data_IF_204660728877
#
_entry.id   IF_204660728877
#
_cell.length_a   1.000
_cell.length_b   1.000
_cell.length_c   1.000
_cell.angle_alpha   90.00
_cell.angle_beta   90.00
_cell.angle_gamma   90.00
#
_symmetry.space_group_name_H-M   'P 1'
#
loop_
_entity.id
_entity.type
_entity.pdbx_description
1 polymer ?
#
# COMPACT_ATOMS: atom_id res chain seq x y z
N UNK A 1 -32.63 5.00 10.24
CA UNK A 1 -33.97 6.18 9.77
C UNK A 1 -33.78 6.36 8.64
N UNK A 2 -34.50 5.90 7.18
CA UNK A 2 -35.55 4.76 7.69
C UNK A 2 -35.87 3.97 6.47
N UNK A 3 -36.30 2.53 6.34
CA UNK A 3 -36.52 1.59 5.57
C UNK A 3 -38.24 2.31 5.23
N UNK A 4 -38.28 1.72 3.58
CA UNK A 4 -39.17 0.95 3.34
C UNK A 4 -39.24 0.23 1.98
N UNK A 5 -40.34 -0.72 2.30
CA UNK A 5 -39.89 -2.45 1.23
C UNK A 5 -40.74 -2.12 0.13
N UNK A 6 -40.22 -3.43 -0.39
CA UNK A 6 -41.19 -4.20 -1.64
C UNK A 6 -42.02 -3.56 -2.54
N UNK A 7 -41.33 -3.81 -3.71
CA UNK A 7 -41.89 -3.49 -5.09
C UNK A 7 -41.27 -5.46 -5.92
N UNK A 8 -41.99 -6.14 -5.97
CA UNK A 8 -41.61 -7.59 -6.91
C UNK A 8 -42.49 -7.38 -8.51
N UNK A 9 -41.54 -7.54 -9.29
CA UNK A 9 -42.20 -7.81 -10.25
C UNK A 9 -40.98 -8.30 -11.04
N UNK A 10 -42.02 -9.64 -11.18
CA UNK A 10 -41.57 -11.35 -12.09
C UNK A 10 -41.69 -10.67 -13.57
N UNK A 11 -40.54 -10.89 -14.12
CA UNK A 11 -40.28 -11.49 -15.49
C UNK A 11 -39.46 -12.91 -15.47
N UNK A 12 -39.75 -14.02 -16.09
CA UNK A 12 -38.95 -15.23 -15.93
C UNK A 12 -37.84 -14.91 -17.33
N UNK A 13 -36.59 -14.97 -17.09
CA UNK A 13 -35.78 -14.69 -17.89
C UNK A 13 -35.12 -16.34 -18.37
N UNK A 14 -34.62 -16.95 -19.17
CA UNK A 14 -34.40 -18.34 -19.57
C UNK A 14 -33.09 -18.28 -19.07
N UNK A 15 -32.93 -19.81 -18.74
CA UNK A 15 -31.58 -20.26 -18.49
C UNK A 15 -30.61 -20.72 -19.46
N UNK A 16 -29.61 -20.05 -19.93
CA UNK A 16 -28.45 -20.75 -20.58
C UNK A 16 -27.55 -21.28 -19.69
N UNK A 17 -27.20 -22.36 -19.55
CA UNK A 17 -26.03 -23.34 -19.56
C UNK A 17 -24.61 -22.24 -19.44
N UNK A 18 -24.24 -22.49 -18.11
CA UNK A 18 -22.82 -22.51 -18.32
C UNK A 18 -21.56 -23.38 -18.99
N UNK A 19 -21.40 -22.61 -19.91
CA UNK A 19 -20.45 -23.89 -20.91
C UNK A 19 -18.67 -23.65 -20.19
N UNK A 20 -18.47 -24.86 -19.17
CA UNK A 20 -16.97 -24.98 -18.88
C UNK A 20 -16.33 -25.39 -20.72
N UNK A 21 -14.80 -23.99 -21.04
CA UNK A 21 -14.23 -24.76 -21.90
C UNK A 21 -13.00 -24.45 -21.03
N UNK A 22 -12.11 -25.66 -21.56
CA UNK A 22 -10.71 -26.31 -21.72
C UNK A 22 -10.52 -25.62 -23.08
N UNK A 23 -9.24 -24.52 -22.74
CA UNK A 23 -8.83 -24.15 -23.92
C UNK A 23 -7.39 -24.95 -23.56
N UNK A 24 -6.46 -25.66 -24.88
CA UNK A 24 -5.44 -26.37 -24.85
C UNK A 24 -4.46 -24.97 -25.39
N UNK A 25 -3.34 -25.20 -24.76
CA UNK A 25 -2.02 -24.19 -25.48
C UNK A 25 -1.40 -24.50 -26.19
N UNK A 26 -1.12 -23.34 -27.28
CA UNK A 26 -0.36 -23.20 -28.22
C UNK A 26 0.35 -22.47 -28.65
N UNK A 27 1.70 -22.45 -28.38
CA UNK A 27 2.82 -21.52 -29.06
C UNK A 27 2.39 -21.04 -30.01
N UNK A 28 3.23 -19.59 -29.73
CA UNK A 28 3.77 -18.72 -30.92
C UNK A 28 4.93 -17.90 -30.01
N UNK A 29 6.26 -18.73 -31.24
CA UNK A 29 7.35 -17.33 -31.66
C UNK A 29 7.28 -15.99 -31.83
N UNK A 30 7.74 -15.27 -30.83
CA UNK A 30 7.66 -14.03 -32.54
C UNK A 30 9.59 -13.62 -32.16
N UNK A 31 10.09 -12.93 -33.15
CA UNK A 31 11.17 -12.64 -33.26
C UNK A 31 12.03 -11.67 -32.40
N UNK A 32 12.90 -11.57 -31.52
CA UNK A 32 13.60 -10.32 -31.30
C UNK A 32 14.78 -9.42 -32.48
N UNK A 33 14.03 -8.06 -32.49
CA UNK A 33 14.84 -6.77 -33.18
C UNK A 33 15.81 -6.23 -31.76
N UNK A 34 16.96 -6.48 -31.54
CA UNK A 34 17.24 -5.53 -31.06
C UNK A 34 17.91 -4.16 -32.18
N UNK A 35 17.57 -2.94 -31.27
CA UNK A 35 18.14 -1.94 -31.82
C UNK A 35 19.00 -1.04 -31.11
N UNK A 36 20.16 -1.27 -31.15
CA UNK A 36 21.36 -0.99 -30.84
C UNK A 36 21.45 1.05 -30.85
N UNK A 37 21.14 1.51 -30.31
CA UNK A 37 21.89 3.29 -29.99
C UNK A 37 22.97 3.38 -29.08
N UNK A 38 24.07 3.89 -30.02
CA UNK A 38 24.85 4.61 -29.38
C UNK A 38 24.35 5.66 -27.93
N UNK A 39 25.06 6.36 -27.29
CA UNK A 39 24.74 7.67 -26.72
C UNK A 39 25.57 8.65 -27.73
N UNK A 40 25.32 10.40 -27.09
CA UNK A 40 26.32 11.00 -27.73
C UNK A 40 27.25 11.54 -26.54
N UNK A 41 28.21 11.76 -26.92
CA UNK A 41 29.29 12.50 -25.47
C UNK A 41 28.80 14.33 -25.57
N UNK A 42 28.68 14.94 -24.49
CA UNK A 42 28.88 16.30 -24.78
C UNK A 42 28.80 16.52 -22.94
N UNK A 43 30.66 16.94 -22.95
CA UNK A 43 31.04 18.13 -22.50
C UNK A 43 30.46 18.77 -21.13
N UNK A 44 31.89 18.57 -20.12
CA UNK A 44 31.64 19.18 -18.45
C UNK A 44 32.20 20.53 -18.82
N UNK A 45 30.85 21.66 -18.74
CA UNK A 45 31.72 22.72 -18.37
C UNK A 45 32.37 22.72 -16.61
N UNK A 46 33.43 23.30 -16.51
CA UNK A 46 33.64 23.93 -14.59
C UNK A 46 33.50 25.24 -15.23
N UNK A 47 32.91 25.71 -14.17
CA UNK A 47 32.99 26.90 -13.37
C UNK A 47 33.55 27.30 -12.14
N UNK A 48 34.37 28.38 -12.30
CA UNK A 48 35.31 27.86 -11.17
C UNK A 48 34.36 28.92 -9.72
N UNK A 49 34.71 28.09 -7.96
CA UNK A 49 33.88 28.73 -7.31
C UNK A 49 34.08 30.18 -6.65
N UNK A 50 33.08 30.76 -6.64
CA UNK A 50 32.98 31.99 -6.28
C UNK A 50 32.89 32.01 -4.86
N UNK A 51 33.72 32.63 -3.40
CA UNK A 51 33.86 32.47 -2.39
C UNK A 51 32.74 33.79 -1.69
N UNK A 52 31.55 33.37 -1.71
CA UNK A 52 30.76 34.56 -0.83
C UNK A 52 30.69 34.08 0.73
N UNK A 53 31.35 34.89 1.50
CA UNK A 53 31.40 34.62 2.71
C UNK A 53 30.26 35.22 3.79
N UNK A 54 29.14 34.49 4.59
CA UNK A 54 28.43 34.85 4.85
C UNK A 54 28.98 34.92 6.55
N UNK A 55 28.31 36.42 6.71
CA UNK A 55 28.28 37.00 8.04
C UNK A 55 28.06 36.17 9.04
N UNK A 56 28.91 35.94 10.22
CA UNK A 56 29.18 35.04 11.28
C UNK A 56 28.16 35.84 12.34
N UNK A 57 27.03 35.68 12.58
CA UNK A 57 26.08 35.48 13.64
C UNK A 57 26.29 34.49 14.50
N UNK A 58 26.66 34.97 15.80
CA UNK A 58 26.76 34.11 16.74
C UNK A 58 25.77 33.31 17.32
N UNK A 59 24.84 32.56 17.35
CA UNK A 59 23.87 32.39 18.52
C UNK A 59 24.32 32.39 19.98
N UNK A 60 23.22 32.89 20.87
CA UNK A 60 23.79 33.02 22.40
C UNK A 60 23.38 32.13 22.66
N UNK A 61 23.67 31.34 24.18
CA UNK A 61 22.91 30.41 24.95
C UNK A 61 22.83 29.03 24.44
N UNK A 62 24.28 28.24 25.02
CA UNK A 62 23.37 26.57 24.77
C UNK A 62 22.88 26.50 25.98
N UNK A 63 21.31 26.21 25.95
CA UNK A 63 20.92 25.02 27.25
C UNK A 63 21.31 24.46 27.34
N UNK A 64 22.25 23.60 27.65
CA UNK A 64 22.33 22.60 28.39
C UNK A 64 21.38 21.33 28.97
N UNK A 65 21.05 20.86 28.10
CA UNK A 65 19.58 19.93 28.57
C UNK A 65 20.06 19.24 29.42
N UNK A 66 20.06 18.57 30.72
CA UNK A 66 20.43 17.51 31.58
C UNK A 66 20.08 16.43 30.88
N UNK A 67 21.12 15.34 30.46
CA UNK A 67 21.32 14.22 29.90
C UNK A 67 20.77 13.39 31.09
N UNK A 68 19.32 13.05 30.99
CA UNK A 68 18.16 11.73 31.81
C UNK A 68 18.86 10.50 31.13
N UNK A 69 19.50 10.09 31.43
CA UNK A 69 19.75 8.85 31.47
C UNK A 69 18.81 7.70 31.80
N UNK A 70 17.98 7.83 32.29
CA UNK A 70 16.71 6.93 32.27
C UNK A 70 16.37 6.68 30.93
N UNK A 71 16.46 5.20 30.70
CA UNK A 71 15.04 4.64 29.64
C UNK A 71 13.92 5.37 30.22
N UNK A 72 13.75 6.31 28.98
CA UNK A 72 12.49 7.07 28.61
C UNK A 72 11.18 5.94 28.81
N UNK A 73 10.15 5.83 29.22
CA UNK A 73 8.84 5.23 28.63
C UNK A 73 8.35 6.24 27.92
N UNK A 74 7.96 5.55 26.55
CA UNK A 74 7.04 6.37 25.24
C UNK A 74 5.64 6.41 25.56
N UNK A 75 4.71 6.98 25.70
CA UNK A 75 3.48 6.82 25.95
C UNK A 75 2.55 6.22 24.67
N UNK A 76 3.20 6.36 23.29
CA UNK A 76 2.64 5.20 22.56
C UNK A 76 3.68 5.42 21.34
N UNK A 77 3.75 3.72 20.97
CA UNK A 77 4.73 3.04 19.90
C UNK A 77 3.87 3.08 18.89
N UNK A 78 4.11 3.45 17.51
CA UNK A 78 3.29 3.28 16.30
C UNK A 78 4.45 2.11 15.92
N UNK A 79 3.85 0.77 15.14
CA UNK A 79 4.61 -0.46 14.67
C UNK A 79 3.66 -0.44 12.87
N UNK A 80 4.19 -0.05 11.92
CA UNK A 80 4.07 0.36 10.92
C UNK A 80 3.79 1.84 10.30
N UNK A 81 4.58 2.01 8.78
CA UNK A 81 3.86 3.45 8.24
C UNK A 81 3.44 3.73 7.01
N UNK A 82 2.17 2.41 6.99
CA UNK A 82 1.14 2.61 6.13
C UNK A 82 0.42 4.16 6.22
N UNK A 83 -1.19 4.56 5.43
CA UNK A 83 -1.64 5.33 6.05
C UNK A 83 -1.99 5.42 7.45
N UNK A 84 -2.68 4.32 8.01
CA UNK A 84 -3.45 4.39 9.05
C UNK A 84 -1.93 4.80 10.33
N UNK A 85 -0.49 4.13 10.51
CA UNK A 85 0.50 4.61 10.90
C UNK A 85 0.30 6.27 11.05
N UNK A 86 0.60 6.56 10.04
CA UNK A 86 1.37 8.04 9.78
C UNK A 86 0.64 9.07 10.36
N UNK A 87 -1.07 8.35 9.97
CA UNK A 87 -2.38 9.36 10.41
C UNK A 87 -2.29 9.04 12.11
N UNK A 88 -2.15 8.06 12.56
CA UNK A 88 -2.03 7.77 14.30
C UNK A 88 -0.84 8.50 14.85
N UNK A 89 0.24 8.61 14.01
CA UNK A 89 1.40 9.69 13.94
C UNK A 89 1.36 10.82 14.24
N UNK A 90 0.91 11.21 13.06
CA UNK A 90 0.19 12.27 13.53
C UNK A 90 -0.49 12.97 14.05
N UNK A 91 -1.70 12.43 14.56
CA UNK A 91 -2.69 12.66 15.49
C UNK A 91 -2.03 12.68 17.57
N UNK A 92 -1.27 11.50 17.77
CA UNK A 92 -0.41 11.40 18.59
C UNK A 92 0.45 12.77 18.92
N UNK A 93 1.11 12.90 17.72
CA UNK A 93 2.35 13.79 17.94
C UNK A 93 1.34 15.77 18.02
N UNK A 94 0.60 15.73 17.64
CA UNK A 94 -0.62 16.96 17.92
C UNK A 94 -1.34 16.84 19.26
N UNK A 95 -1.05 15.90 20.09
CA UNK A 95 -1.50 15.92 21.12
C UNK A 95 -0.43 15.87 22.25
N UNK A 96 0.74 16.20 21.57
CA UNK A 96 1.85 16.30 22.13
C UNK A 96 2.26 15.11 23.23
N UNK A 97 2.12 13.58 22.72
CA UNK A 97 2.36 12.44 23.19
C UNK A 97 3.57 11.56 22.57
N UNK A 98 4.30 12.56 21.79
CA UNK A 98 5.66 12.55 20.88
C UNK A 98 6.10 10.73 20.85
N UNK A 99 5.16 10.66 19.66
CA UNK A 99 4.84 8.85 19.31
C UNK A 99 6.00 8.73 18.55
N UNK A 100 6.72 7.34 19.15
CA UNK A 100 8.08 6.54 18.56
C UNK A 100 7.18 5.83 17.11
N UNK A 101 7.42 5.66 16.21
CA UNK A 101 6.83 4.78 14.65
C UNK A 101 8.52 4.33 14.00
N UNK A 102 7.62 3.12 14.28
CA UNK A 102 8.60 1.63 13.62
C UNK A 102 8.05 1.83 12.47
N UNK A 103 9.06 2.31 11.25
CA UNK A 103 8.30 2.58 9.48
C UNK A 103 8.67 1.06 9.01
N UNK A 104 9.26 -0.21 9.78
CA UNK A 104 9.53 -1.35 8.97
C UNK A 104 10.60 -1.17 8.05
N UNK A 105 11.13 -2.23 7.92
CA UNK A 105 12.72 -2.32 6.90
C UNK A 105 13.28 -3.52 5.82
N UNK A 106 12.87 -4.49 6.30
CA UNK A 106 13.87 -5.92 5.39
C UNK A 106 12.16 -6.49 5.87
N UNK A 107 11.81 -6.89 6.75
CA UNK A 107 10.20 -8.09 6.87
C UNK A 107 8.88 -6.70 6.42
N UNK A 108 8.99 -5.66 7.28
CA UNK A 108 8.17 -4.88 7.09
C UNK A 108 8.04 -4.07 5.69
N UNK A 109 9.48 -4.20 4.79
CA UNK A 109 9.40 -4.24 3.35
C UNK A 109 9.34 -1.98 3.69
N UNK A 110 9.33 -1.71 2.31
CA UNK A 110 9.77 -0.12 2.36
C UNK A 110 8.86 0.51 2.77
N UNK A 111 9.22 1.56 3.88
CA UNK A 111 8.53 2.79 4.62
C UNK A 111 7.23 3.29 3.74
N UNK A 112 6.05 3.34 4.37
CA UNK A 112 4.64 3.83 2.98
C UNK A 112 3.77 2.56 2.74
N UNK A 113 4.47 0.97 3.02
CA UNK A 113 3.16 0.50 2.93
C UNK A 113 2.66 -0.06 1.61
N UNK A 114 1.83 -0.76 1.54
CA UNK A 114 1.18 -0.94 0.39
C UNK A 114 1.43 -0.25 -0.70
N UNK A 115 1.15 1.62 -0.64
CA UNK A 115 1.03 2.59 -1.50
C UNK A 115 2.14 2.69 -2.34
N UNK A 116 3.76 2.19 -1.56
CA UNK A 116 4.70 2.16 -2.43
C UNK A 116 5.05 1.70 -3.64
N UNK A 117 4.18 0.63 -3.75
CA UNK A 117 4.49 -0.84 -4.59
C UNK A 117 2.95 0.12 -5.84
N UNK A 118 2.28 0.79 -5.55
CA UNK A 118 1.51 1.16 -6.58
C UNK A 118 1.45 2.76 -7.21
N UNK A 119 1.39 2.97 -8.62
CA UNK A 119 1.67 3.82 -9.55
C UNK A 119 0.46 5.18 -9.14
N UNK A 120 -0.66 4.89 -9.20
CA UNK A 120 -1.95 6.39 -9.17
C UNK A 120 -2.62 5.90 -8.04
N UNK A 121 -2.91 7.00 -7.11
CA UNK A 121 -4.00 6.93 -6.07
C UNK A 121 -5.05 7.96 -6.82
N UNK A 122 -6.63 7.43 -7.21
CA UNK A 122 -7.41 8.67 -7.53
C UNK A 122 -8.41 8.86 -6.60
N UNK A 123 -8.64 7.74 -5.65
CA UNK A 123 -9.77 7.34 -4.54
C UNK A 123 -9.26 7.91 -2.94
N UNK A 124 -8.36 8.61 -2.77
CA UNK A 124 -7.50 9.13 -1.94
C UNK A 124 -8.33 10.75 -2.17
N UNK A 125 -9.11 11.12 -1.08
CA UNK A 125 -9.84 12.54 -1.24
C UNK A 125 -8.81 13.56 -0.70
N UNK A 126 -8.77 15.03 -1.34
CA UNK A 126 -7.95 15.68 -1.24
C UNK A 126 -6.64 15.82 -2.25
N UNK A 127 -6.81 14.83 -3.66
CA UNK A 127 -6.07 15.39 -4.47
C UNK A 127 -7.11 15.10 -5.68
N UNK A 128 -7.49 15.77 -6.50
CA UNK A 128 -8.69 15.70 -7.43
C UNK A 128 -8.00 15.47 -8.28
N UNK A 129 -6.98 15.36 -8.88
CA UNK A 129 -6.17 15.06 -9.95
C UNK A 129 -5.36 13.77 -9.81
N UNK A 130 -5.58 13.16 -8.73
CA UNK A 130 -4.50 12.07 -8.36
C UNK A 130 -3.80 12.15 -7.65
N UNK A 131 -2.69 11.56 -7.28
CA UNK A 131 -1.18 11.36 -6.78
C UNK A 131 -0.53 9.76 -7.00
N UNK A 132 0.46 9.53 -7.11
CA UNK A 132 1.14 8.70 -6.78
C UNK A 132 1.35 8.09 -5.72
N UNK A 133 1.42 6.51 -5.56
CA UNK A 133 1.00 5.79 -3.99
C UNK A 133 2.27 6.40 -3.18
N UNK A 134 3.85 6.87 -3.71
CA UNK A 134 5.04 7.18 -3.31
C UNK A 134 4.71 8.61 -2.99
N UNK A 135 4.04 9.24 -3.59
CA UNK A 135 4.24 10.68 -3.14
C UNK A 135 3.33 11.21 -2.12
N UNK A 136 2.08 10.41 -1.86
CA UNK A 136 1.15 10.36 -0.99
C UNK A 136 1.50 9.99 0.30
N UNK A 137 2.72 8.79 0.47
CA UNK A 137 3.04 8.46 1.38
C UNK A 137 4.07 9.33 2.19
N UNK A 138 5.29 9.97 1.30
CA UNK A 138 6.00 10.92 1.32
C UNK A 138 5.17 12.29 2.38
N UNK A 139 4.37 12.45 1.61
CA UNK A 139 3.48 13.66 2.20
C UNK A 139 3.07 13.04 3.55
N UNK A 140 2.71 11.99 3.97
CA UNK A 140 2.15 11.87 4.87
C UNK A 140 3.18 11.43 6.24
N UNK A 141 3.88 10.83 5.74
CA UNK A 141 5.89 10.90 6.46
C UNK A 141 6.11 12.28 7.07
N UNK A 142 6.24 13.39 5.77
CA UNK A 142 6.93 14.64 6.65
C UNK A 142 6.02 15.38 7.21
N UNK A 143 4.41 14.93 7.45
CA UNK A 143 3.68 15.59 8.53
C UNK A 143 3.28 14.76 9.84
N UNK A 144 3.71 14.05 9.54
CA UNK A 144 4.09 13.54 11.08
C UNK A 144 5.20 13.76 11.81
N UNK A 145 6.42 13.49 10.95
CA UNK A 145 7.81 14.26 11.49
C UNK A 145 7.39 15.93 11.66
N UNK A 146 6.84 16.71 11.04
CA UNK A 146 6.97 18.20 11.03
C UNK A 146 6.35 18.60 12.23
N UNK A 147 5.20 17.46 12.52
CA UNK A 147 4.20 17.01 14.01
C UNK A 147 5.20 16.96 15.30
N UNK A 148 6.31 16.35 15.05
CA UNK A 148 7.05 15.75 16.37
C UNK A 148 7.07 14.26 16.45
N UNK A 149 6.92 13.65 15.45
CA UNK A 149 6.55 11.92 15.23
C UNK A 149 8.04 11.64 15.79
N UNK A 150 9.21 10.79 16.53
CA UNK A 150 9.85 9.85 15.72
C UNK A 150 9.87 8.85 15.16
N UNK A 151 10.28 8.87 14.20
CA UNK A 151 10.41 7.95 13.11
C UNK A 151 11.61 7.09 12.46
N UNK A 152 11.43 5.43 12.60
CA UNK A 152 13.17 4.85 12.53
C UNK A 152 12.59 3.65 11.84
N UNK A 153 13.49 3.57 10.90
CA UNK A 153 13.38 2.85 9.29
C UNK A 153 13.48 0.95 10.35
N UNK A 154 13.37 0.46 10.90
CA UNK A 154 13.52 -0.45 12.01
C UNK A 154 12.23 -1.64 11.83
N UNK A 155 12.05 -3.03 11.76
CA UNK A 155 11.26 -3.71 11.66
C UNK A 155 11.20 -4.41 13.34
N UNK A 156 9.75 -4.21 13.78
CA UNK A 156 9.98 -4.93 15.44
C UNK A 156 9.74 -6.20 14.88
N UNK A 157 10.59 -6.78 16.05
CA UNK A 157 10.78 -8.27 15.97
C UNK A 157 10.27 -8.96 17.34
N UNK A 158 9.50 -8.16 18.48
CA UNK A 158 9.40 -8.62 19.39
C UNK A 158 8.76 -7.81 20.06
N UNK A 159 7.56 -8.35 20.27
CA UNK A 159 6.74 -7.14 21.58
C UNK A 159 5.59 -8.07 22.74
N UNK A 160 6.48 -7.49 23.89
CA UNK A 160 5.39 -8.17 25.62
C UNK A 160 4.35 -6.93 25.66
N UNK A 161 2.89 -7.35 25.72
CA UNK A 161 2.39 -6.95 26.50
C UNK A 161 1.72 -7.31 27.69
N UNK A 162 2.39 -8.29 27.75
CA UNK A 162 2.22 -9.11 29.44
C UNK A 162 2.58 -8.15 30.74
N UNK A 163 3.48 -7.49 30.43
CA UNK A 163 4.03 -6.58 31.41
C UNK A 163 3.48 -5.23 31.23
N UNK A 164 3.74 -4.43 32.30
CA UNK A 164 3.47 -2.50 31.96
C UNK A 164 4.50 -1.90 32.97
N UNK A 165 5.14 -1.04 31.97
CA UNK A 165 4.91 -0.65 30.25
C UNK A 165 5.13 -1.48 29.76
N UNK A 166 4.68 -1.74 28.64
CA UNK A 166 5.06 -3.00 27.33
C UNK A 166 5.95 -2.73 26.75
N UNK A 167 6.70 -4.18 26.34
CA UNK A 167 8.08 -4.09 25.45
C UNK A 167 7.86 -4.14 24.08
N UNK A 168 8.63 -2.83 23.58
CA UNK A 168 9.09 -3.03 21.63
C UNK A 168 10.08 -3.21 21.65
N UNK A 169 10.48 -4.25 21.04
CA UNK A 169 12.09 -4.73 20.34
C UNK A 169 12.05 -4.73 18.78
N UNK A 170 13.37 -4.16 18.43
CA UNK A 170 13.94 -4.48 17.25
C UNK A 170 15.36 -4.83 17.23
N UNK A 171 16.26 -5.26 16.04
CA UNK A 171 17.45 -5.37 16.16
C UNK A 171 18.33 -4.67 16.71
N UNK A 172 17.58 -3.26 16.68
CA UNK A 172 18.99 -2.36 16.99
C UNK A 172 18.59 -1.06 18.45
N UNK A 173 17.15 -1.51 18.62
CA UNK A 173 16.75 -0.87 20.05
C UNK A 173 15.52 -1.49 20.69
N UNK A 174 15.41 -1.17 22.13
CA UNK A 174 14.23 -1.82 23.25
C UNK A 174 13.66 -0.29 23.35
N UNK A 175 12.20 -0.51 23.32
CA UNK A 175 11.45 0.69 23.92
C UNK A 175 10.48 0.21 24.83
N UNK A 176 10.35 0.93 25.79
CA UNK A 176 9.17 0.48 26.70
C UNK A 176 7.96 1.72 26.38
N UNK A 177 6.82 1.29 26.29
CA UNK A 177 5.91 2.23 26.28
C UNK A 177 4.07 1.81 27.06
N UNK A 178 3.46 2.71 27.48
CA UNK A 178 2.39 2.58 27.96
C UNK A 178 1.20 2.07 26.82
N UNK A 179 0.75 2.40 25.74
CA UNK A 179 0.62 2.36 24.78
C UNK A 179 0.92 2.19 23.26
N UNK A 180 0.49 0.67 22.25
CA UNK A 180 0.78 0.44 20.96
C UNK A 180 -0.03 0.25 20.22
N UNK A 181 0.33 0.78 19.37
CA UNK A 181 -0.38 1.14 17.76
C UNK A 181 -0.17 0.12 17.14
N UNK A 182 -1.09 -1.01 16.36
CA UNK A 182 -0.64 -2.11 15.63
C UNK A 182 -1.24 -1.73 14.32
N UNK A 183 -0.21 -0.87 13.51
CA UNK A 183 -0.68 -0.49 12.07
C UNK A 183 0.47 -1.41 10.98
N UNK A 184 0.79 -2.40 11.15
CA UNK A 184 1.42 -3.37 10.46
C UNK A 184 0.81 -3.68 8.59
N UNK A 185 -0.26 -3.57 8.68
CA UNK A 185 -1.03 -3.96 6.87
C UNK A 185 -1.32 -5.13 7.00
N UNK A 186 -1.36 -5.83 5.51
CA UNK A 186 -1.28 -6.40 5.12
C UNK A 186 -0.83 -6.64 3.92
N UNK A 187 -0.55 -7.81 3.44
CA UNK A 187 -0.17 -8.02 1.83
C UNK A 187 -0.71 -8.67 1.04
N UNK A 188 -1.13 -8.41 -0.46
CA UNK A 188 -1.85 -9.15 -1.35
C UNK A 188 -1.29 -10.49 -1.56
N UNK A 189 -1.63 -11.64 -1.16
CA UNK A 189 -0.83 -12.72 -1.55
C UNK A 189 -1.28 -12.83 -3.22
N UNK A 190 0.12 -13.36 -3.70
CA UNK A 190 0.25 -13.15 -5.09
C UNK A 190 0.74 -14.66 -5.14
N UNK A 191 0.54 -15.13 -6.76
CA UNK A 191 0.47 -16.77 -6.78
C UNK A 191 1.85 -16.91 -7.74
N UNK A 192 3.03 -16.12 -7.54
CA UNK A 192 4.14 -16.00 -8.68
C UNK A 192 4.27 -16.48 -9.94
N UNK A 193 3.40 -16.65 -10.64
CA UNK A 193 2.96 -17.05 -11.89
C UNK A 193 4.32 -16.82 -12.86
N UNK A 194 4.81 -17.09 -13.53
CA UNK A 194 6.48 -16.79 -14.58
C UNK A 194 5.86 -15.52 -15.16
N UNK A 195 7.13 -14.35 -14.91
CA UNK A 195 6.52 -13.28 -15.35
C UNK A 195 5.19 -12.41 -14.66
N UNK A 196 5.22 -12.64 -13.63
CA UNK A 196 4.35 -11.81 -12.37
C UNK A 196 4.66 -10.48 -12.61
N UNK A 197 5.98 -10.27 -12.02
CA UNK A 197 6.62 -8.97 -12.15
C UNK A 197 6.82 -8.21 -12.83
N UNK A 198 6.98 -9.02 -13.96
CA UNK A 198 7.12 -8.15 -15.06
C UNK A 198 5.72 -7.13 -15.66
N UNK A 199 4.58 -8.02 -15.11
CA UNK A 199 3.43 -7.64 -16.02
C UNK A 199 2.63 -6.83 -14.26
N UNK A 200 3.08 -6.70 -13.03
CA UNK A 200 2.81 -6.38 -12.38
C UNK A 200 1.89 -4.87 -12.22
N UNK A 201 1.21 -4.16 -11.99
CA UNK A 201 0.95 -2.78 -12.05
C UNK A 201 0.69 -2.55 -14.01
N UNK A 202 0.64 -3.35 -14.71
CA UNK A 202 0.58 -3.26 -16.35
C UNK A 202 0.02 -3.67 -16.64
N UNK A 203 -0.90 -4.80 -16.04
CA UNK A 203 -2.08 -5.91 -16.74
C UNK A 203 -2.66 -6.94 -15.45
N UNK A 204 -1.51 -6.92 -14.53
CA UNK A 204 -1.51 -7.56 -12.95
C UNK A 204 -1.43 -6.71 -11.78
N UNK A 205 -2.89 -6.95 -11.31
CA UNK A 205 -3.33 -6.24 -10.01
C UNK A 205 -4.40 -7.15 -8.54
N UNK A 206 -3.66 -6.59 -7.77
CA UNK A 206 -4.57 -7.41 -6.62
C UNK A 206 -5.40 -6.81 -5.98
N UNK A 207 -6.08 -5.73 -6.50
CA UNK A 207 -7.07 -5.02 -6.25
C UNK A 207 -7.87 -4.39 -7.52
N UNK A 208 -9.10 -5.26 -7.64
CA UNK A 208 -10.00 -4.67 -8.66
C UNK A 208 -10.83 -3.17 -8.38
N UNK A 209 -11.07 -3.13 -6.72
CA UNK A 209 -11.79 -1.69 -6.74
C UNK A 209 -10.49 -0.66 -6.80
N UNK A 210 -9.53 -0.55 -7.01
CA UNK A 210 -8.59 0.17 -7.12
C UNK A 210 -8.46 0.44 -8.27
N UNK A 211 -8.00 -0.68 -9.54
CA UNK A 211 -7.63 -0.34 -10.90
C UNK A 211 -8.64 -0.78 -11.54
N UNK A 212 -9.64 -0.99 -11.45
CA UNK A 212 -10.46 -1.48 -12.29
C UNK A 212 -11.60 -0.58 -13.30
N UNK A 213 -11.51 0.67 -12.55
CA UNK A 213 -11.52 1.95 -13.54
C UNK A 213 -10.75 2.39 -14.54
N UNK A 214 -9.58 2.34 -14.48
CA UNK A 214 -8.34 2.58 -15.39
C UNK A 214 -8.53 2.23 -16.80
N UNK A 215 -8.31 3.01 -17.21
CA UNK A 215 -8.30 2.97 -18.95
C UNK A 215 -7.56 1.66 -19.41
N UNK A 216 -6.83 0.76 -18.59
CA UNK A 216 -6.02 -0.13 -19.40
C UNK A 216 -6.89 -1.61 -19.38
N UNK A 217 -8.06 -1.75 -18.25
CA UNK A 217 -8.60 -2.43 -18.25
C UNK A 217 -10.39 -2.42 -18.72
N UNK A 218 -10.75 -1.34 -19.14
CA UNK A 218 -11.78 -0.76 -19.89
C UNK A 218 -11.99 -1.25 -20.89
N UNK A 219 -13.06 -1.75 -21.40
CA UNK A 219 -13.79 -2.93 -22.10
C UNK A 219 -12.63 -4.12 -22.86
N UNK A 220 -11.87 -4.45 -21.88
CA UNK A 220 -11.15 -5.39 -22.13
C UNK A 220 -11.90 -6.70 -21.21
N UNK A 221 -11.50 -7.69 -21.57
CA UNK A 221 -11.53 -9.34 -21.02
C UNK A 221 -10.65 -10.00 -20.12
N UNK A 222 -11.23 -9.21 -18.85
CA UNK A 222 -10.42 -9.73 -17.48
C UNK A 222 -10.15 -11.24 -16.93
N UNK A 223 -9.67 -11.32 -16.50
CA UNK A 223 -9.65 -12.66 -15.22
C UNK A 223 -9.82 -12.21 -13.79
N UNK A 224 -10.35 -12.90 -12.99
CA UNK A 224 -10.27 -12.77 -11.57
C UNK A 224 -9.56 -14.22 -11.21
N UNK A 225 -8.32 -14.32 -10.01
CA UNK A 225 -8.04 -15.83 -9.34
C UNK A 225 -8.32 -15.83 -8.15
N UNK A 226 -9.53 -16.62 -7.96
CA UNK A 226 -10.32 -17.26 -6.19
C UNK A 226 -11.30 -17.74 -6.25
N UNK A 227 -12.10 -17.99 -5.46
CA UNK A 227 -13.03 -18.64 -5.23
C UNK A 227 -13.82 -18.49 -4.33
N UNK A 228 -13.10 -17.28 -2.75
CA UNK A 228 -14.13 -17.09 -1.48
C UNK A 228 -15.13 -15.67 -1.91
N UNK A 229 -15.31 -14.82 -0.97
CA UNK A 229 -16.56 -13.63 -1.02
C UNK A 229 -15.38 -12.75 -1.70
N UNK A 230 -14.55 -12.67 -1.32
CA UNK A 230 -13.54 -11.65 -1.63
C UNK A 230 -13.34 -11.81 -3.81
N UNK A 231 -13.15 -12.82 -3.86
CA UNK A 231 -13.06 -12.89 -5.40
C UNK A 231 -14.50 -12.45 -6.41
N UNK A 232 -15.71 -13.09 -5.43
CA UNK A 232 -16.81 -13.27 -6.26
C UNK A 232 -17.49 -11.76 -6.22
N UNK A 233 -16.69 -10.61 -5.16
CA UNK A 233 -17.05 -8.99 -5.26
C UNK A 233 -16.27 -8.69 -5.97
N UNK A 234 -15.36 -8.74 -5.89
CA UNK A 234 -13.73 -7.93 -7.72
C UNK A 234 -14.82 -8.58 -8.67
N UNK A 235 -14.71 -9.61 -8.92
CA UNK A 235 -15.34 -10.34 -10.67
C UNK A 235 -16.70 -9.62 -10.57
N UNK A 236 -17.50 -9.57 -10.05
CA UNK A 236 -19.06 -8.30 -9.99
C UNK A 236 -18.66 -7.53 -9.92
N UNK A 237 -17.62 -6.49 -9.16
CA UNK A 237 -17.31 -5.16 -9.07
C UNK A 237 -17.10 -4.87 -10.81
N UNK A 238 -15.63 -5.57 -11.46
CA UNK A 238 -15.33 -5.56 -12.42
C UNK A 238 -15.85 -5.50 -14.08
N UNK A 239 -16.98 -6.34 -13.67
CA UNK A 239 -18.41 -6.30 -14.99
C UNK A 239 -18.80 -4.82 -15.12
N UNK A 240 -18.64 -3.72 -14.10
CA UNK A 240 -19.03 -2.59 -14.54
C UNK A 240 -18.11 -1.63 -15.63
N UNK A 241 -16.78 -2.53 -16.01
CA UNK A 241 -15.78 -1.59 -16.90
C UNK A 241 -15.49 -2.99 -17.66
N UNK A 242 -15.29 -3.94 -17.60
CA UNK A 242 -14.78 -5.01 -18.51
C UNK A 242 -16.08 -5.65 -19.33
N UNK A 243 -15.68 -6.10 -20.77
CA UNK A 243 -16.38 -6.88 -21.69
C UNK A 243 -16.78 -8.32 -21.29
N UNK A 244 -16.00 -8.40 -20.34
CA UNK A 244 -16.09 -10.00 -19.63
C UNK A 244 -14.93 -10.30 -18.58
N UNK A 245 -15.56 -10.88 -17.86
CA UNK A 245 -14.85 -11.33 -16.45
C UNK A 245 -15.21 -12.86 -16.04
N UNK A 246 -13.65 -13.27 -16.55
CA UNK A 246 -13.10 -14.93 -16.02
C UNK A 246 -13.13 -14.72 -14.67
N UNK A 247 -14.11 -15.59 -13.81
CA UNK A 247 -13.06 -16.32 -12.46
C UNK A 247 -12.91 -17.62 -12.36
N UNK A 248 -11.72 -17.60 -12.29
CA UNK A 248 -10.35 -18.65 -12.03
C UNK A 248 -10.29 -19.28 -10.86
N UNK A 249 -11.25 -20.56 -10.31
CA UNK A 249 -11.33 -21.01 -9.02
C UNK A 249 -10.70 -22.59 -9.30
N UNK A 250 -10.05 -22.69 -8.24
CA UNK A 250 -9.01 -23.46 -8.47
C UNK A 250 -9.71 -24.80 -8.36
N UNK A 251 -11.07 -24.88 -7.63
CA UNK A 251 -11.90 -25.86 -7.24
C UNK A 251 -12.66 -25.87 -7.98
N UNK A 252 -13.73 -27.38 -8.01
CA UNK A 252 -14.63 -27.77 -8.82
C UNK A 252 -16.02 -26.34 -8.69
N UNK A 253 -15.70 -25.98 -7.25
CA UNK A 253 -16.74 -25.29 -6.22
C UNK A 253 -16.31 -24.10 -5.78
N UNK A 254 -16.97 -23.11 -5.36
CA UNK A 254 -17.02 -21.89 -4.70
C UNK A 254 -17.03 -22.58 -3.14
N UNK A 255 -15.94 -21.27 -3.05
CA UNK A 255 -16.23 -21.29 -1.06
C UNK A 255 -16.71 -19.83 -0.63
N UNK A 256 -17.05 -19.00 -1.24
CA UNK A 256 -17.86 -17.62 -1.22
C UNK A 256 -19.38 -18.24 -0.76
N UNK A 257 -20.00 -17.17 0.17
CA UNK A 257 -21.38 -17.43 0.58
C UNK A 257 -22.31 -17.90 -0.41
N UNK A 258 -23.12 -18.49 -0.06
CA UNK A 258 -24.29 -18.92 -0.96
C UNK A 258 -25.07 -17.59 -1.63
N UNK A 259 -25.32 -16.73 -0.51
CA UNK A 259 -25.59 -15.46 -1.50
C UNK A 259 -24.88 -14.55 -2.13
N UNK A 260 -23.65 -15.12 -2.09
CA UNK A 260 -22.86 -14.48 -3.35
C UNK A 260 -22.98 -15.66 -4.45
N UNK A 261 -23.03 -17.17 -4.30
CA UNK A 261 -22.96 -17.72 -5.56
C UNK A 261 -24.37 -17.90 -6.18
N UNK A 262 -25.53 -17.06 -5.56
CA UNK A 262 -26.68 -16.90 -6.11
C UNK A 262 -26.42 -15.45 -7.21
N UNK A 263 -25.51 -14.54 -7.02
CA UNK A 263 -25.21 -13.56 -7.39
C UNK A 263 -25.15 -13.54 -9.22
#
# INVERSE_FOLDING_TARGET
MAVSPNIRIGIPLPSTPSTYHRLPMSTLSYPFFFFYSSPPRALRFHSPPTRHRPLSLRPKASVETPAASGKLVENVVIIGSGPAGYTAAIYAARANLKPVVFEGYQVGGVPGGQLMTTTEVENFPGFPDGITGPDLMDRMRRQAERWGAELFQEDVEHIDVRSNPFTIQSSEREVKCHSVIFATGATAKRLRLPREDEFWSRGISACAICDGASPLFKGQVLAVVGGGDTATEEAIYLTKYARHVHLLVRRDQLRASKAMQDR
#
